data_IF_569530108018
#
_entry.id   IF_569530108018
#
_cell.length_a   1.000
_cell.length_b   1.000
_cell.length_c   1.000
_cell.angle_alpha   90.00
_cell.angle_beta   90.00
_cell.angle_gamma   90.00
#
_symmetry.space_group_name_H-M   'P 1'
#
loop_
_entity.id
_entity.type
_entity.pdbx_description
1 polymer ?
#
# COMPACT_ATOMS: atom_id res chain seq x y z
N UNK A 1 -1.60 -30.92 -15.09
CA UNK A 1 -0.37 -31.44 -14.85
C UNK A 1 -0.09 -31.96 -16.89
N UNK A 2 0.25 -30.51 -17.41
CA UNK A 2 0.46 -30.21 -18.86
C UNK A 2 1.77 -31.31 -19.09
N UNK A 3 1.13 -31.42 -20.84
CA UNK A 3 2.86 -31.80 -21.55
C UNK A 3 3.92 -32.27 -21.54
N UNK A 4 4.20 -33.01 -20.12
CA UNK A 4 5.46 -33.52 -19.58
C UNK A 4 5.34 -34.25 -18.56
N UNK A 5 5.10 -35.35 -18.69
CA UNK A 5 4.38 -36.30 -17.10
C UNK A 5 5.60 -36.54 -16.30
N UNK A 6 7.25 -36.62 -16.49
CA UNK A 6 8.41 -36.35 -16.42
C UNK A 6 8.52 -35.01 -15.07
N UNK A 7 8.02 -34.19 -15.65
CA UNK A 7 8.50 -32.88 -15.14
C UNK A 7 7.31 -32.59 -13.56
N UNK A 8 6.46 -32.91 -13.88
CA UNK A 8 5.08 -33.22 -13.25
C UNK A 8 5.69 -34.44 -11.76
N UNK A 9 6.10 -35.16 -12.36
CA UNK A 9 6.59 -36.47 -11.87
C UNK A 9 7.52 -35.59 -10.37
N UNK A 10 8.32 -34.97 -10.86
CA UNK A 10 9.64 -34.32 -10.57
C UNK A 10 9.31 -33.22 -9.01
N UNK A 11 8.08 -32.20 -10.13
CA UNK A 11 7.04 -31.37 -8.86
C UNK A 11 6.48 -31.94 -7.63
N UNK A 12 5.96 -32.89 -8.04
CA UNK A 12 5.31 -34.04 -6.82
C UNK A 12 6.13 -34.64 -6.02
N UNK A 13 7.73 -34.81 -6.77
CA UNK A 13 8.21 -35.03 -5.60
C UNK A 13 8.76 -34.11 -4.76
N UNK A 14 8.73 -32.56 -4.69
CA UNK A 14 9.01 -31.89 -4.02
C UNK A 14 7.92 -31.68 -2.59
N UNK A 15 8.79 -31.76 -1.44
CA UNK A 15 8.33 -31.97 -0.24
C UNK A 15 7.47 -30.90 0.25
N UNK A 16 5.64 -31.01 0.62
CA UNK A 16 5.02 -30.18 0.89
C UNK A 16 5.53 -28.68 1.76
N UNK A 17 6.26 -28.79 2.78
CA UNK A 17 6.93 -27.76 3.37
C UNK A 17 7.62 -26.87 2.76
N UNK A 18 8.57 -26.91 1.30
CA UNK A 18 9.36 -26.53 0.80
C UNK A 18 8.28 -25.89 -0.16
N UNK A 19 7.43 -26.43 -0.81
CA UNK A 19 6.23 -25.81 -1.82
C UNK A 19 5.42 -24.80 -1.05
N UNK A 20 5.11 -24.73 0.27
CA UNK A 20 4.32 -23.84 2.02
C UNK A 20 5.30 -22.80 1.92
N UNK A 21 6.89 -23.06 1.56
CA UNK A 21 7.89 -21.73 2.35
C UNK A 21 8.37 -21.21 1.26
N UNK A 22 8.07 -21.07 -0.25
CA UNK A 22 8.17 -20.08 -1.29
C UNK A 22 6.94 -19.18 -1.76
N UNK A 23 5.59 -20.33 -1.67
CA UNK A 23 4.85 -19.72 -1.87
C UNK A 23 4.19 -18.42 -0.66
N UNK A 24 4.34 -18.78 0.96
CA UNK A 24 4.77 -16.97 1.94
C UNK A 24 5.80 -16.49 1.32
N UNK A 25 7.04 -16.61 0.67
CA UNK A 25 7.93 -16.38 0.18
C UNK A 25 7.46 -15.24 -1.03
N UNK A 26 6.94 -15.86 -1.94
CA UNK A 26 6.25 -15.44 -2.86
C UNK A 26 5.17 -14.52 -3.18
N UNK A 27 4.50 -14.53 -2.20
CA UNK A 27 3.47 -13.68 -1.61
C UNK A 27 3.66 -12.50 -0.80
N UNK A 28 4.57 -13.03 0.10
CA UNK A 28 5.27 -11.81 0.97
C UNK A 28 6.08 -10.55 -0.08
N UNK A 29 6.68 -11.00 -0.99
CA UNK A 29 7.46 -10.16 -1.97
C UNK A 29 6.25 -9.45 -2.56
N UNK A 30 5.73 -9.59 -3.25
CA UNK A 30 4.17 -9.11 -4.26
C UNK A 30 3.57 -8.38 -3.41
N UNK A 31 3.64 -8.52 -1.75
CA UNK A 31 3.16 -7.27 -1.07
C UNK A 31 4.03 -6.34 -0.74
N UNK A 32 4.87 -6.54 -1.02
CA UNK A 32 6.15 -5.50 -0.36
C UNK A 32 6.75 -4.78 -1.96
N UNK A 33 6.25 -4.77 -3.00
CA UNK A 33 6.10 -4.59 -4.13
C UNK A 33 5.32 -3.25 -4.54
N UNK A 34 3.98 -4.14 -3.72
CA UNK A 34 2.86 -3.05 -3.92
C UNK A 34 3.74 -1.81 -2.85
N UNK A 35 4.32 -1.95 -1.45
CA UNK A 35 4.31 -0.74 -0.86
C UNK A 35 5.85 0.13 -1.40
N UNK A 36 6.39 -0.86 -2.12
CA UNK A 36 7.53 -0.18 -2.75
C UNK A 36 6.98 1.00 -4.04
N UNK A 37 5.95 0.47 -4.60
CA UNK A 37 5.62 1.80 -5.69
C UNK A 37 5.10 2.97 -4.78
N UNK A 38 4.07 2.73 -4.12
CA UNK A 38 4.19 3.75 -2.95
C UNK A 38 4.89 4.57 -2.28
N UNK A 39 6.07 4.11 -1.87
CA UNK A 39 7.35 4.86 -1.83
C UNK A 39 7.89 5.06 -2.91
N UNK A 40 7.66 4.84 -4.44
CA UNK A 40 9.39 5.45 -5.16
C UNK A 40 7.95 6.63 -5.74
N UNK A 41 6.40 6.17 -5.50
CA UNK A 41 5.78 7.34 -6.16
C UNK A 41 5.93 8.46 -4.94
N UNK A 42 6.22 8.77 -4.08
CA UNK A 42 6.40 9.72 -2.74
C UNK A 42 5.54 9.43 -2.45
N UNK A 43 4.76 8.77 -1.85
CA UNK A 43 3.13 8.44 -1.44
C UNK A 43 3.20 9.74 0.07
N UNK A 44 2.83 10.42 0.42
CA UNK A 44 2.71 11.08 1.92
C UNK A 44 1.81 10.14 2.54
N UNK A 45 2.14 9.36 3.18
CA UNK A 45 1.42 8.07 4.03
C UNK A 45 1.44 8.99 5.30
N UNK A 46 1.90 10.42 5.84
CA UNK A 46 1.83 10.63 7.24
C UNK A 46 0.46 11.64 7.26
N UNK A 47 -0.13 12.19 5.81
CA UNK A 47 -1.35 12.61 5.48
C UNK A 47 -2.24 11.87 5.58
N UNK A 48 -3.09 11.99 6.75
CA UNK A 48 -4.76 11.02 6.86
C UNK A 48 -5.00 11.14 5.16
N UNK A 49 -5.37 11.87 4.42
CA UNK A 49 -6.16 11.75 3.32
C UNK A 49 -5.48 10.38 2.46
N UNK A 50 -4.20 10.37 2.30
CA UNK A 50 -3.73 9.23 1.42
C UNK A 50 -3.92 7.73 2.83
N UNK A 51 -3.47 7.79 3.95
CA UNK A 51 -3.01 6.76 5.01
C UNK A 51 -4.71 6.04 4.87
N UNK A 52 -5.81 6.55 5.35
CA UNK A 52 -6.75 6.09 5.95
C UNK A 52 -7.42 5.23 4.45
N UNK A 53 -7.54 5.86 3.21
CA UNK A 53 -7.59 4.81 1.83
C UNK A 53 -6.99 3.76 1.92
N UNK A 54 -5.58 4.05 1.77
CA UNK A 54 -4.80 3.06 1.71
C UNK A 54 -5.05 1.86 2.42
N UNK A 55 -5.04 2.39 3.78
CA UNK A 55 -5.23 0.89 5.32
C UNK A 55 -6.81 0.43 4.83
N UNK A 56 -7.50 0.73 4.85
CA UNK A 56 -8.66 0.52 4.25
C UNK A 56 -8.59 -0.44 3.08
N UNK A 57 -8.55 0.12 1.93
CA UNK A 57 -8.09 -0.78 0.70
C UNK A 57 -6.91 -2.00 1.57
N UNK A 58 -6.28 -2.51 2.41
CA UNK A 58 -5.09 -3.01 2.60
C UNK A 58 -6.28 -4.48 3.53
N UNK A 59 -6.80 -4.12 4.29
CA UNK A 59 -7.73 -4.61 5.22
C UNK A 59 -8.88 -5.54 4.29
N UNK A 60 -9.19 -4.56 3.77
CA UNK A 60 -10.54 -5.53 2.70
C UNK A 60 -10.27 -6.57 1.60
N UNK A 61 -9.06 -6.36 1.26
CA UNK A 61 -8.32 -7.14 0.55
C UNK A 61 -7.82 -7.73 1.04
N UNK A 62 -6.80 -7.89 2.03
CA UNK A 62 -6.24 -9.33 2.67
C UNK A 62 -7.16 -9.84 3.29
N UNK A 63 -8.02 -9.12 4.10
CA UNK A 63 -8.94 -9.72 4.88
C UNK A 63 -10.52 -9.98 4.72
N UNK A 64 -10.72 -10.61 2.61
CA UNK A 64 -11.36 -11.11 2.23
C UNK A 64 -13.10 -10.93 2.63
N UNK A 65 -13.27 -9.53 2.54
CA UNK A 65 -14.36 -9.28 3.04
C UNK A 65 -15.13 -9.11 1.30
N UNK A 66 -15.94 -9.73 1.54
CA UNK A 66 -17.35 -9.42 0.58
C UNK A 66 -18.72 -8.90 1.14
N UNK A 67 -18.90 -7.98 0.08
CA UNK A 67 -20.39 -7.67 0.09
C UNK A 67 -21.12 -8.09 -0.85
N UNK A 68 -22.10 -8.87 -0.71
CA UNK A 68 -23.23 -9.24 -1.83
C UNK A 68 -24.40 -8.08 -1.68
N UNK A 69 -24.36 -7.50 -3.08
CA UNK A 69 -25.10 -6.47 -3.15
C UNK A 69 -27.16 -7.19 -3.93
N UNK A 70 -26.95 -8.56 -4.53
CA UNK A 70 -27.80 -9.48 -4.67
C UNK A 70 -27.34 -10.88 -4.80
N UNK A 71 -28.36 -11.72 -4.50
CA UNK A 71 -28.31 -12.93 -4.89
C UNK A 71 -27.22 -13.99 -6.19
N UNK A 72 -27.08 -13.25 -7.08
CA UNK A 72 -25.87 -13.30 -7.90
C UNK A 72 -24.90 -12.30 -8.57
N UNK A 73 -24.67 -11.00 -7.52
CA UNK A 73 -23.59 -10.40 -7.84
C UNK A 73 -23.46 -9.93 -6.43
N UNK A 74 -21.15 -10.50 -5.78
CA UNK A 74 -21.02 -10.16 -4.66
C UNK A 74 -19.41 -9.46 -5.08
N UNK A 75 -19.17 -8.82 -4.87
CA UNK A 75 -17.84 -8.14 -5.06
C UNK A 75 -16.94 -8.57 -3.46
N UNK A 76 -15.60 -9.33 -3.61
CA UNK A 76 -15.23 -9.85 -2.79
C UNK A 76 -13.59 -9.14 -2.72
N UNK A 77 -12.77 -9.26 -1.56
CA UNK A 77 -11.31 -9.14 -1.54
C UNK A 77 -10.72 -8.18 -2.09
N UNK A 78 -10.30 -8.15 -3.51
CA UNK A 78 -9.12 -7.08 -3.82
C UNK A 78 -10.43 -6.34 -4.58
N UNK A 79 -11.41 -6.64 -5.13
CA UNK A 79 -12.16 -5.71 -6.26
C UNK A 79 -12.81 -4.83 -5.20
N UNK A 80 -13.51 -5.31 -4.28
CA UNK A 80 -13.80 -4.25 -3.03
C UNK A 80 -12.93 -3.56 -2.83
N UNK A 81 -11.97 -4.06 -2.62
CA UNK A 81 -10.98 -3.11 -1.25
C UNK A 81 -10.29 -2.22 -2.48
N UNK A 82 -10.53 -2.29 -4.01
CA UNK A 82 -10.12 -1.28 -4.92
C UNK A 82 -11.16 -0.18 -4.91
N UNK A 83 -12.16 -0.71 -4.97
CA UNK A 83 -13.69 0.30 -5.47
C UNK A 83 -13.22 1.73 -3.85
N UNK A 84 -13.30 1.10 -2.58
CA UNK A 84 -13.14 1.61 -0.99
C UNK A 84 -12.27 2.66 -1.43
N UNK A 85 -11.03 1.97 -1.58
CA UNK A 85 -9.68 3.29 -1.94
C UNK A 85 -10.00 4.31 -2.37
N UNK A 86 -10.93 4.10 -3.89
CA UNK A 86 -10.46 5.00 -4.95
C UNK A 86 -12.18 6.18 -4.56
N UNK A 87 -13.30 5.41 -4.14
CA UNK A 87 -14.24 6.42 -3.41
C UNK A 87 -13.72 6.92 -2.34
N UNK A 88 -13.27 6.35 -1.29
CA UNK A 88 -12.68 6.71 -0.04
C UNK A 88 -11.61 7.92 -0.30
N UNK A 89 -10.96 7.98 -1.05
CA UNK A 89 -10.16 9.14 -1.63
C UNK A 89 -10.23 10.26 -1.90
N UNK A 90 -11.15 9.69 -3.25
CA UNK A 90 -12.04 11.10 -3.55
C UNK A 90 -13.29 11.78 -2.65
N UNK A 91 -13.65 10.79 -1.68
CA UNK A 91 -14.84 11.34 -0.78
C UNK A 91 -14.33 12.48 0.05
N UNK A 92 -12.86 11.55 0.57
CA UNK A 92 -11.85 12.35 1.91
C UNK A 92 -11.25 13.78 0.97
N UNK A 93 -10.99 13.71 -0.28
CA UNK A 93 -10.15 14.94 -0.97
C UNK A 93 -11.51 15.95 -1.33
N UNK A 94 -12.59 15.78 -1.47
CA UNK A 94 -13.84 16.26 -1.50
C UNK A 94 -14.23 17.40 -0.39
N UNK A 95 -14.03 16.41 0.76
CA UNK A 95 -14.56 16.87 2.10
C UNK A 95 -13.55 17.66 3.21
N UNK A 96 -12.14 17.39 2.25
CA UNK A 96 -10.55 17.95 2.95
C UNK A 96 -10.91 19.41 3.43
N UNK A 97 -10.66 19.73 4.64
CA UNK A 97 -10.75 21.26 4.47
C UNK A 97 -9.18 21.66 4.20
N UNK A 98 -8.89 22.62 3.70
CA UNK A 98 -7.95 23.38 2.84
C UNK A 98 -6.56 23.21 3.73
N UNK A 99 -6.40 23.19 5.13
CA UNK A 99 -5.24 23.08 6.16
C UNK A 99 -4.50 21.81 5.90
N UNK A 100 -4.97 20.73 4.82
CA UNK A 100 -4.09 19.37 4.57
C UNK A 100 -3.88 19.12 3.72
N UNK A 101 -3.95 20.20 2.97
CA UNK A 101 -3.33 20.18 1.23
C UNK A 101 -2.27 20.96 1.06
N UNK A 102 -1.77 21.32 2.54
CA UNK A 102 -0.34 22.07 2.12
C UNK A 102 0.76 21.26 3.26
N UNK A 103 1.00 20.26 1.91
CA UNK A 103 2.53 19.40 2.30
C UNK A 103 3.18 20.49 2.39
N UNK A 104 3.88 20.99 3.35
CA UNK A 104 4.93 21.91 3.66
C UNK A 104 6.53 21.05 4.16
N UNK A 105 6.86 20.42 3.05
CA UNK A 105 8.10 19.47 3.29
C UNK A 105 9.06 19.62 4.78
N UNK A 106 8.70 19.04 5.65
CA UNK A 106 9.33 18.78 6.94
C UNK A 106 11.16 19.10 6.71
N UNK A 107 11.56 18.75 5.97
CA UNK A 107 13.09 18.65 5.13
C UNK A 107 13.60 20.22 5.52
N UNK A 108 12.57 21.04 5.18
CA UNK A 108 13.30 22.44 5.71
C UNK A 108 12.90 23.22 6.99
N UNK A 109 12.29 22.53 7.93
CA UNK A 109 12.38 23.17 9.42
C UNK A 109 13.42 23.00 9.62
N UNK A 110 14.46 21.71 9.03
CA UNK A 110 15.86 21.36 9.83
C UNK A 110 16.90 22.04 9.61
N UNK A 111 16.82 22.74 8.25
CA UNK A 111 18.09 23.00 7.20
C UNK A 111 17.94 24.86 7.77
N UNK A 112 16.59 25.60 7.74
CA UNK A 112 16.08 26.51 8.00
C UNK A 112 17.00 27.16 9.47
N UNK A 113 16.64 25.91 9.99
CA UNK A 113 16.77 26.29 11.65
C UNK A 113 18.70 26.77 11.92
N UNK A 114 19.81 25.96 11.25
CA UNK A 114 21.09 25.83 10.92
C UNK A 114 21.38 26.92 10.20
N UNK A 115 20.68 27.58 9.19
CA UNK A 115 20.95 28.57 8.39
C UNK A 115 20.66 29.90 9.13
N UNK A 116 19.76 30.29 9.83
CA UNK A 116 19.45 31.18 10.73
C UNK A 116 20.09 31.66 11.89
N UNK A 117 20.63 30.10 12.51
CA UNK A 117 21.36 29.98 13.42
C UNK A 117 22.82 30.79 13.36
N UNK A 118 23.25 30.12 11.72
CA UNK A 118 24.88 30.72 11.46
C UNK A 118 24.47 31.85 11.05
N UNK A 119 23.76 32.34 10.15
CA UNK A 119 23.33 34.05 10.01
C UNK A 119 23.43 35.01 11.23
N UNK A 120 23.08 34.38 12.40
CA UNK A 120 22.33 35.51 13.94
C UNK A 120 24.04 35.07 14.55
N UNK A 121 25.16 34.12 14.00
CA UNK A 121 26.82 34.30 14.95
C UNK A 121 27.37 34.80 14.02
N UNK A 122 27.27 35.30 12.64
CA UNK A 122 27.76 36.04 11.64
C UNK A 122 27.74 37.21 11.68
N UNK A 123 26.68 37.48 12.29
CA UNK A 123 26.12 39.29 12.56
C UNK A 123 26.21 39.96 13.97
N UNK A 124 27.09 39.21 14.52
CA UNK A 124 27.34 38.94 16.06
C UNK A 124 28.52 39.39 16.24
#
# INVERSE_FOLDING_TARGET
FGLCPKFGAIVAAIPGGVLGGITVILYGMIGLLGAQIWLNARVDLRNPLNLVPAAAGIIIGVGGVSLKFTDNFSLSGIALGTLVVITGYHALRAMAPAHLKTDEPLLDSGTSSYDEADDQRASS
#
